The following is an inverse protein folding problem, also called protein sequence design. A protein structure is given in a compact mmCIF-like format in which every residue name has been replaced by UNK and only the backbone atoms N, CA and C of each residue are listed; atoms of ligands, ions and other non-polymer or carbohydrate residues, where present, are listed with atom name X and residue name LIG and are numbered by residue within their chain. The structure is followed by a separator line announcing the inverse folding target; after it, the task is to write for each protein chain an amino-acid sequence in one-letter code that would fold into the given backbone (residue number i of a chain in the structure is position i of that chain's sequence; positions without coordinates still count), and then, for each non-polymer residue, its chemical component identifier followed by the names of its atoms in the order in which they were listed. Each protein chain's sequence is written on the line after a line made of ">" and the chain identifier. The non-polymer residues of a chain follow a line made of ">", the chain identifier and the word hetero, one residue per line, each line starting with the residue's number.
data_IF_091839826678
#
_entry.id   IF_091839826678
#
_cell.length_a   1.000
_cell.length_b   1.000
_cell.length_c   1.000
_cell.angle_alpha   90.00
_cell.angle_beta   90.00
_cell.angle_gamma   90.00
#
_symmetry.space_group_name_H-M   'P 1'
#
loop_
_entity.id
_entity.type
_entity.pdbx_description
1 polymer ?
#
# COMPACT_ATOMS: atom_id res chain seq x y z
N UNK A 1 6.55 -5.43 -9.99
CA UNK A 1 6.27 -6.93 -10.96
C UNK A 1 5.39 -6.01 -12.34
N UNK A 2 6.12 -6.62 -13.25
CA UNK A 2 5.97 -6.22 -14.26
C UNK A 2 5.29 -7.38 -15.35
N UNK A 3 3.86 -7.21 -15.78
CA UNK A 3 3.58 -8.51 -16.73
C UNK A 3 2.48 -9.54 -16.11
N UNK A 4 1.90 -8.75 -15.17
CA UNK A 4 0.59 -9.20 -14.30
C UNK A 4 -0.38 -9.09 -15.66
N UNK A 5 -1.08 -9.71 -15.74
CA UNK A 5 -2.10 -10.35 -17.04
C UNK A 5 -3.40 -9.89 -16.35
N UNK A 6 -3.77 -9.81 -15.05
CA UNK A 6 -4.96 -9.35 -14.19
C UNK A 6 -4.78 -7.89 -14.08
N UNK A 7 -3.88 -7.50 -13.83
CA UNK A 7 -4.00 -5.94 -13.41
C UNK A 7 -2.96 -5.41 -14.13
N UNK A 8 -2.78 -4.11 -14.49
CA UNK A 8 -1.65 -3.39 -15.02
C UNK A 8 -1.58 -2.11 -13.91
N UNK A 9 0.44 -3.20 -13.87
CA UNK A 9 0.95 -2.16 -11.95
C UNK A 9 1.33 -0.54 -12.56
N UNK A 10 1.10 0.06 -11.35
CA UNK A 10 1.60 1.14 -11.47
C UNK A 10 2.76 2.01 -11.66
N UNK A 11 3.72 1.40 -11.82
CA UNK A 11 5.01 1.36 -12.87
C UNK A 11 5.29 1.02 -14.40
N UNK A 12 4.38 0.43 -14.45
CA UNK A 12 4.26 -0.11 -15.92
C UNK A 12 3.41 1.17 -16.92
N UNK A 13 2.94 1.60 -16.02
CA UNK A 13 2.01 3.11 -16.52
C UNK A 13 3.40 4.58 -15.99
N UNK A 14 3.59 4.23 -15.20
CA UNK A 14 4.72 5.82 -15.56
C UNK A 14 5.97 5.14 -15.88
N UNK A 15 6.34 4.07 -16.50
CA UNK A 15 7.38 3.87 -17.46
C UNK A 15 6.83 4.49 -18.97
N UNK A 16 5.93 4.41 -19.38
CA UNK A 16 4.43 4.68 -20.29
C UNK A 16 4.31 6.35 -20.58
N UNK A 17 4.21 6.30 -19.53
CA UNK A 17 4.34 8.45 -19.20
C UNK A 17 5.93 8.67 -19.24
N UNK A 18 6.46 8.26 -18.90
CA UNK A 18 7.87 8.45 -19.06
C UNK A 18 8.37 9.15 -20.54
N UNK A 19 7.76 7.81 -21.07
CA UNK A 19 8.30 7.41 -22.21
C UNK A 19 7.49 8.73 -23.19
N UNK A 20 6.57 8.66 -23.21
CA UNK A 20 5.50 9.20 -24.26
C UNK A 20 5.00 10.57 -23.51
N UNK A 21 4.72 10.85 -22.12
CA UNK A 21 4.24 11.95 -21.93
C UNK A 21 4.93 12.80 -20.80
N UNK A 22 6.22 12.84 -20.57
CA UNK A 22 7.30 13.53 -19.82
C UNK A 22 7.39 15.34 -20.12
N UNK A 23 6.74 15.28 -21.33
CA UNK A 23 6.62 16.82 -21.94
C UNK A 23 5.25 17.69 -21.85
N UNK A 24 4.47 16.40 -21.34
CA UNK A 24 3.29 17.64 -21.46
C UNK A 24 3.12 18.58 -20.60
N UNK A 25 3.47 18.05 -19.62
CA UNK A 25 3.78 19.51 -18.15
C UNK A 25 4.77 20.38 -18.69
N UNK A 26 5.22 20.59 -19.25
CA UNK A 26 6.75 21.51 -19.06
C UNK A 26 6.21 22.71 -19.07
N UNK A 27 5.46 23.32 -19.75
CA UNK A 27 5.23 24.60 -19.26
C UNK A 27 4.23 24.58 -18.52
N UNK A 28 4.13 24.24 -17.33
CA UNK A 28 2.90 24.27 -15.95
C UNK A 28 4.15 24.68 -15.12
N UNK A 29 3.64 25.81 -14.40
CA UNK A 29 4.25 26.51 -13.61
C UNK A 29 4.16 26.30 -11.94
N UNK A 30 3.25 25.03 -11.83
CA UNK A 30 3.33 24.53 -10.67
C UNK A 30 3.33 23.01 -10.80
N UNK A 31 4.47 22.21 -10.67
CA UNK A 31 4.87 21.22 -10.38
C UNK A 31 4.71 20.68 -8.66
N UNK A 32 3.76 19.52 -8.23
CA UNK A 32 4.00 19.29 -7.15
C UNK A 32 4.87 18.18 -7.09
N UNK A 33 5.51 18.35 -5.98
CA UNK A 33 6.31 17.06 -5.45
C UNK A 33 5.47 15.70 -5.41
N UNK A 34 5.28 14.72 -6.09
CA UNK A 34 5.25 13.36 -5.47
C UNK A 34 5.67 12.72 -4.73
N UNK A 35 4.99 12.12 -3.25
CA UNK A 35 5.55 11.32 -2.64
C UNK A 35 5.48 10.35 -2.99
N UNK A 36 6.37 8.82 -2.00
CA UNK A 36 5.42 7.20 -2.30
C UNK A 36 5.80 6.83 -3.65
N UNK A 37 6.94 7.77 -4.67
CA UNK A 37 7.09 7.41 -6.20
C UNK A 37 6.27 7.47 -7.03
N UNK A 38 5.10 8.43 -6.16
CA UNK A 38 4.12 9.12 -7.57
C UNK A 38 4.90 9.93 -8.58
N UNK A 39 4.23 10.28 -9.54
CA UNK A 39 5.04 10.84 -10.52
C UNK A 39 3.69 12.12 -11.12
N UNK A 40 4.20 12.90 -11.88
CA UNK A 40 3.54 14.57 -12.36
C UNK A 40 2.09 13.53 -13.13
N UNK A 41 0.45 14.05 -12.87
CA UNK A 41 -0.35 13.29 -14.03
C UNK A 41 -0.20 14.65 -15.13
N UNK A 42 -0.21 13.65 -16.64
CA UNK A 42 -0.14 14.02 -17.62
C UNK A 42 -1.24 15.19 -18.05
N UNK A 43 -2.42 14.27 -17.62
CA UNK A 43 -4.14 14.80 -18.06
C UNK A 43 -4.08 16.10 -17.11
N UNK A 44 -3.85 16.56 -15.87
CA UNK A 44 -3.31 17.28 -14.69
C UNK A 44 -2.08 17.55 -14.07
N UNK A 45 -1.70 18.33 -14.86
CA UNK A 45 -0.31 18.67 -14.68
C UNK A 45 0.08 19.29 -12.72
N UNK A 46 -1.11 19.89 -11.83
CA UNK A 46 -1.12 20.79 -10.93
C UNK A 46 -1.15 19.59 -9.72
N UNK A 47 -1.77 17.87 -10.28
CA UNK A 47 -1.64 17.09 -9.44
C UNK A 47 -0.73 15.75 -9.62
N UNK A 48 -0.34 14.67 -8.71
CA UNK A 48 0.27 13.42 -8.79
C UNK A 48 -0.44 12.37 -8.84
N UNK A 49 -0.42 11.42 -10.30
CA UNK A 49 -0.68 10.08 -9.97
C UNK A 49 0.00 9.72 -8.57
N UNK A 50 -0.91 8.65 -8.35
CA UNK A 50 -0.41 8.05 -7.02
C UNK A 50 -0.59 6.61 -6.80
N UNK A 51 0.44 5.96 -6.35
CA UNK A 51 0.73 4.68 -5.95
C UNK A 51 -0.64 4.16 -5.07
N UNK A 52 -1.44 2.97 -5.54
CA UNK A 52 -2.25 2.25 -4.81
C UNK A 52 -1.54 2.26 -3.22
N UNK A 53 -2.45 2.48 -2.23
CA UNK A 53 -3.36 3.27 -1.89
C UNK A 53 -3.62 4.23 -1.86
N UNK A 54 -2.67 4.94 -1.81
CA UNK A 54 -2.10 6.75 -1.68
C UNK A 54 -3.01 7.45 -3.00
N UNK A 55 -3.65 9.06 -2.60
CA UNK A 55 -4.00 9.67 -3.25
C UNK A 55 -3.72 10.92 -2.70
N UNK A 56 -4.49 11.90 -3.25
CA UNK A 56 -3.96 13.55 -2.68
C UNK A 56 -3.46 14.25 -3.67
N UNK A 57 -3.01 15.67 -3.39
CA UNK A 57 -2.35 16.29 -5.00
C UNK A 57 -0.61 15.86 -4.79
N UNK A 58 -0.42 15.33 -3.65
CA UNK A 58 1.15 15.34 -3.70
C UNK A 58 1.14 13.78 -3.55
N UNK A 59 0.04 12.46 -3.27
CA UNK A 59 -0.06 11.43 -2.83
C UNK A 59 -0.19 11.20 -1.21
N UNK A 60 -0.38 12.11 -0.84
CA UNK A 60 -0.34 12.50 1.21
C UNK A 60 -0.84 11.65 1.87
N UNK A 61 -2.10 11.23 0.96
CA UNK A 61 -3.54 10.65 1.75
C UNK A 61 -3.56 9.33 1.83
N UNK A 62 -4.21 8.23 2.65
CA UNK A 62 -4.23 7.01 2.15
C UNK A 62 -5.63 6.76 2.38
N UNK A 63 -6.36 5.91 1.06
CA UNK A 63 -7.57 5.67 1.15
C UNK A 63 -8.15 4.43 1.71
N UNK A 64 -9.12 5.15 2.95
CA UNK A 64 -9.04 3.73 3.93
C UNK A 64 -11.01 3.71 4.13
N UNK A 65 -11.90 3.20 4.54
CA UNK A 65 -12.99 3.19 4.97
C UNK A 65 -12.62 3.61 6.79
N UNK A 66 -13.58 4.45 7.14
CA UNK A 66 -13.48 5.52 8.56
C UNK A 66 -14.46 4.63 9.07
N UNK A 67 -15.67 3.40 8.72
CA UNK A 67 -16.19 2.93 9.62
C UNK A 67 -15.72 1.67 10.15
N UNK A 68 -16.17 1.66 11.70
CA UNK A 68 -15.57 1.05 12.79
C UNK A 68 -15.09 -0.82 12.13
N UNK A 69 -14.02 -1.51 12.91
CA UNK A 69 -13.46 -2.39 12.55
C UNK A 69 -11.66 -1.97 11.28
N UNK A 70 -11.62 -0.96 10.97
CA UNK A 70 -10.31 -0.36 10.50
C UNK A 70 -9.90 -0.39 11.12
N UNK A 71 -8.21 -0.70 11.55
CA UNK A 71 -7.39 -0.27 12.61
C UNK A 71 -6.97 1.28 12.20
N UNK A 72 -6.35 2.73 13.24
CA UNK A 72 -6.29 3.88 12.34
C UNK A 72 -5.05 3.75 11.32
N UNK A 73 -5.17 4.79 10.39
CA UNK A 73 -4.70 5.03 9.09
C UNK A 73 -3.25 5.51 9.26
N UNK A 74 -2.95 5.84 10.56
CA UNK A 74 -1.49 6.22 10.54
C UNK A 74 -1.11 5.74 11.96
N UNK A 75 -0.13 5.22 12.25
CA UNK A 75 0.40 4.67 13.36
C UNK A 75 2.32 4.43 13.25
N UNK A 76 2.43 4.49 14.74
CA UNK A 76 3.97 4.42 14.70
C UNK A 76 4.45 3.35 15.31
N UNK A 77 5.15 2.50 15.23
CA UNK A 77 5.80 1.15 15.88
C UNK A 77 6.38 1.69 16.90
N UNK A 78 6.80 0.40 17.92
CA UNK A 78 7.14 0.76 19.34
C UNK A 78 8.15 -0.49 19.79
N UNK A 79 8.75 -0.76 20.26
CA UNK A 79 10.27 -1.97 20.32
C UNK A 79 8.93 -3.10 20.72
N UNK A 80 7.73 -2.93 21.54
CA UNK A 80 7.11 -4.17 21.44
C UNK A 80 5.92 -4.17 20.48
N UNK A 81 5.52 -5.51 20.36
CA UNK A 81 4.44 -6.03 19.30
C UNK A 81 3.23 -5.58 19.56
N UNK A 82 2.76 -4.96 18.66
CA UNK A 82 1.67 -3.94 18.41
C UNK A 82 0.35 -4.74 17.39
N UNK A 83 -0.67 -5.44 17.59
CA UNK A 83 -1.39 -6.25 16.59
C UNK A 83 -2.55 -5.00 16.01
N UNK A 84 -2.57 -5.24 14.76
CA UNK A 84 -3.43 -4.36 13.76
C UNK A 84 -4.59 -5.47 13.24
N UNK A 85 -6.03 -5.63 13.44
CA UNK A 85 -6.88 -6.02 12.81
C UNK A 85 -8.03 -5.64 11.96
N UNK A 86 -7.74 -6.60 10.87
CA UNK A 86 -8.95 -5.82 9.59
C UNK A 86 -9.92 -7.25 9.71
N UNK A 87 -11.25 -6.90 9.60
CA UNK A 87 -11.96 -7.79 9.75
C UNK A 87 -13.30 -7.05 8.84
N UNK A 88 -13.99 -8.21 7.71
CA UNK A 88 -15.16 -8.08 7.17
C UNK A 88 -15.30 -7.44 5.82
N UNK A 89 -16.44 -7.23 5.06
CA UNK A 89 -16.28 -6.19 4.17
C UNK A 89 -15.97 -5.03 4.09
N UNK A 90 -14.71 -4.72 3.91
CA UNK A 90 -14.50 -3.29 4.42
C UNK A 90 -13.00 -2.93 3.17
N UNK A 91 -12.78 -1.99 2.86
CA UNK A 91 -11.05 -1.93 2.51
C UNK A 91 -10.41 -0.89 3.74
N UNK A 92 -9.65 -1.29 4.30
CA UNK A 92 -9.05 -0.55 5.20
C UNK A 92 -7.44 -0.41 4.50
N UNK A 93 -6.70 0.43 5.15
CA UNK A 93 -5.53 0.79 4.35
C UNK A 93 -4.77 1.31 5.79
N UNK A 94 -3.46 1.34 6.45
CA UNK A 94 -2.41 1.37 7.09
C UNK A 94 -1.12 1.69 7.17
N UNK A 95 -1.14 3.57 7.32
CA UNK A 95 0.55 3.25 7.09
C UNK A 95 0.71 3.30 8.90
N UNK A 96 2.39 2.02 8.87
CA UNK A 96 3.23 2.44 9.75
C UNK A 96 5.06 3.36 9.77
N UNK A 97 4.57 4.19 10.70
CA UNK A 97 5.70 5.33 9.94
C UNK A 97 7.03 5.59 11.40
N UNK A 98 8.28 4.58 11.43
CA UNK A 98 8.90 4.96 12.63
C UNK A 98 9.73 6.54 12.39
N UNK A 99 10.37 7.22 13.53
CA UNK A 99 10.18 8.77 13.61
C UNK A 99 11.93 8.51 12.64
N UNK A 100 12.47 7.43 12.53
CA UNK A 100 13.94 8.13 12.16
C UNK A 100 14.26 6.90 10.49
N UNK A 101 14.53 7.66 9.67
CA UNK A 101 14.61 7.11 8.10
C UNK A 101 15.40 5.39 8.06
N UNK A 102 16.40 5.88 9.17
CA UNK A 102 17.11 4.32 8.86
C UNK A 102 16.59 3.69 9.95
N UNK A 103 15.54 3.34 10.76
CA UNK A 103 14.95 2.21 11.22
C UNK A 103 14.14 1.59 10.15
N UNK A 104 13.74 0.01 10.79
CA UNK A 104 13.23 -0.60 10.22
C UNK A 104 12.05 -1.13 11.16
N UNK A 105 10.84 -1.95 10.40
CA UNK A 105 9.54 -2.55 10.96
C UNK A 105 9.08 -3.77 10.64
N UNK A 106 9.57 -4.54 11.46
CA UNK A 106 9.08 -6.11 11.76
C UNK A 106 7.48 -6.12 12.03
N UNK A 107 7.04 -6.88 10.76
CA UNK A 107 5.42 -7.28 10.50
C UNK A 107 5.59 -8.92 10.61
N UNK A 108 4.56 -9.51 11.33
CA UNK A 108 4.33 -10.68 11.20
C UNK A 108 3.07 -10.91 10.72
N UNK A 109 2.54 -11.52 9.96
CA UNK A 109 1.08 -11.59 9.25
C UNK A 109 1.03 -13.15 9.99
N UNK A 110 -0.14 -12.94 11.28
CA UNK A 110 -0.29 -13.80 12.45
C UNK A 110 -1.45 -15.08 11.98
N UNK A 111 -2.32 -14.18 11.28
CA UNK A 111 -3.30 -15.02 10.52
C UNK A 111 -4.03 -14.41 9.21
N UNK A 112 -4.90 -15.18 7.90
CA UNK A 112 -5.13 -14.61 7.06
C UNK A 112 -6.49 -15.10 6.90
N UNK A 113 -7.37 -14.70 6.72
CA UNK A 113 -8.55 -15.82 6.27
C UNK A 113 -9.14 -14.87 4.97
N UNK A 114 -8.96 -15.34 4.20
CA UNK A 114 -9.77 -14.94 3.05
C UNK A 114 -10.34 -15.70 1.64
N UNK A 115 -10.95 -15.00 0.92
CA UNK A 115 -11.29 -15.93 -0.34
C UNK A 115 -10.25 -16.88 -1.14
N UNK A 116 -10.49 -18.14 -1.24
CA UNK A 116 -9.49 -18.93 -1.72
C UNK A 116 -9.84 -18.35 -3.80
N UNK A 117 -8.93 -17.69 -3.99
CA UNK A 117 -8.37 -16.70 -5.43
C UNK A 117 -7.29 -18.10 -6.40
N UNK A 118 -8.28 -18.13 -7.57
CA UNK A 118 -6.84 -19.02 -8.18
C UNK A 118 -5.82 -17.90 -8.42
N UNK A 119 -5.65 -16.63 -8.35
CA UNK A 119 -4.66 -15.28 -8.74
C UNK A 119 -4.41 -14.53 -7.20
N UNK A 120 -3.45 -14.58 -6.76
CA UNK A 120 -3.18 -13.69 -5.50
C UNK A 120 -2.70 -12.08 -6.17
N UNK A 121 -3.65 -11.73 -6.44
CA UNK A 121 -3.76 -9.90 -7.34
C UNK A 121 -4.12 -8.97 -6.42
N UNK A 122 -3.81 -7.75 -6.40
CA UNK A 122 -5.02 -6.57 -5.61
C UNK A 122 -6.25 -6.55 -6.83
N UNK A 123 -7.32 -7.07 -5.67
CA UNK A 123 -8.58 -7.10 -6.35
C UNK A 123 -9.40 -7.30 -5.19
N UNK A 124 -10.42 -7.85 -5.12
CA UNK A 124 -11.30 -8.52 -3.70
C UNK A 124 -10.26 -9.36 -2.82
N UNK A 125 -10.50 -9.64 -1.50
CA UNK A 125 -10.61 -10.30 -0.65
C UNK A 125 -8.67 -10.65 -0.78
N UNK A 126 -8.08 -9.46 -0.23
CA UNK A 126 -6.26 -9.18 -0.47
C UNK A 126 -6.09 -8.91 0.69
N UNK A 127 -4.85 -9.11 1.30
CA UNK A 127 -3.61 -8.43 2.19
C UNK A 127 -2.45 -7.98 1.44
N UNK A 128 -2.26 -6.93 0.99
CA UNK A 128 -1.42 -6.07 0.58
C UNK A 128 -0.21 -5.51 1.59
N UNK A 129 1.19 -5.97 1.64
CA UNK A 129 2.28 -5.31 2.65
C UNK A 129 2.93 -4.90 1.72
N UNK A 130 3.05 -3.17 1.70
CA UNK A 130 4.78 -2.19 1.18
C UNK A 130 5.72 -2.47 2.13
N UNK A 131 6.49 -3.33 1.95
CA UNK A 131 7.46 -3.08 2.77
C UNK A 131 8.86 -2.56 2.19
N UNK A 132 8.58 -2.90 0.66
CA UNK A 132 9.94 -1.99 0.06
C UNK A 132 10.07 -0.94 0.56
N UNK A 133 11.51 0.05 -0.36
CA UNK A 133 11.66 1.24 0.17
C UNK A 133 10.72 2.37 -0.99
N UNK A 134 10.95 1.52 -2.36
CA UNK A 134 10.06 2.35 -3.46
C UNK A 134 8.58 1.91 -2.76
N UNK A 135 7.78 2.78 -2.50
CA UNK A 135 6.30 2.38 -2.30
C UNK A 135 5.45 2.42 -3.55
N UNK A 136 6.03 2.84 -4.45
CA UNK A 136 5.32 2.51 -6.06
C UNK A 136 5.21 1.53 -6.62
N UNK A 137 6.14 0.29 -6.18
CA UNK A 137 6.22 -1.07 -6.50
C UNK A 137 4.83 -1.75 -5.45
N UNK A 138 4.87 -2.41 -6.34
CA UNK A 138 3.30 -3.55 -5.14
C UNK A 138 4.27 -4.21 -4.60
N UNK A 139 3.70 -4.53 -3.11
CA UNK A 139 3.93 -5.14 -2.15
C UNK A 139 3.80 -6.61 -2.02
N UNK A 140 4.02 -7.05 -1.15
CA UNK A 140 3.16 -8.96 -0.91
C UNK A 140 1.73 -8.38 -0.83
N UNK A 141 0.96 -9.58 -1.78
CA UNK A 141 -0.10 -9.67 -1.43
C UNK A 141 -0.45 -10.84 -1.06
N UNK A 142 -0.92 -10.97 0.40
CA UNK A 142 -1.50 -12.25 0.56
C UNK A 142 -3.07 -12.46 0.33
N UNK A 143 -3.45 -13.81 0.16
CA UNK A 143 -5.03 -14.55 -0.19
C UNK A 143 -4.68 -15.39 0.50
N UNK A 144 -6.77 -16.32 0.49
CA UNK A 144 -6.49 -17.15 1.02
C UNK A 144 -6.22 -17.45 1.96
N UNK A 145 -5.62 -18.78 2.90
CA UNK A 145 -5.05 -19.19 4.65
C UNK A 145 -3.81 -18.64 4.39
N UNK A 146 -3.63 -17.88 5.11
CA UNK A 146 -1.99 -17.28 5.66
C UNK A 146 -1.67 -17.37 7.52
N UNK A 147 -0.60 -18.39 7.56
CA UNK A 147 -0.24 -18.01 8.62
C UNK A 147 0.93 -17.83 9.40
N UNK A 148 1.92 -16.96 10.39
CA UNK A 148 3.53 -17.15 10.42
C UNK A 148 4.35 -16.37 9.77
N UNK A 149 3.89 -15.42 8.99
CA UNK A 149 4.68 -15.23 7.66
C UNK A 149 5.63 -13.57 8.07
N UNK A 150 6.83 -13.76 8.12
CA UNK A 150 7.50 -12.56 8.85
C UNK A 150 8.06 -11.85 7.43
N UNK A 151 8.20 -10.51 7.84
CA UNK A 151 8.70 -9.75 7.12
C UNK A 151 9.47 -8.46 7.88
N UNK A 152 10.56 -8.26 7.31
CA UNK A 152 11.25 -6.87 8.14
C UNK A 152 11.27 -5.86 6.73
N UNK A 153 11.09 -4.57 6.79
CA UNK A 153 10.60 -3.76 6.05
C UNK A 153 12.65 -3.34 5.19
N UNK A 154 12.62 -2.41 4.52
CA UNK A 154 13.61 -2.05 3.63
C UNK A 154 13.57 -0.48 4.18
N UNK A 155 12.97 0.20 4.29
CA UNK A 155 12.55 1.48 5.04
C UNK A 155 11.89 1.45 6.25
N UNK A 156 11.78 2.62 6.53
CA UNK A 156 10.62 3.18 8.23
C UNK A 156 9.52 3.06 7.70
N UNK A 157 8.86 2.88 6.61
CA UNK A 157 7.59 3.02 6.66
C UNK A 157 7.16 1.85 6.03
N UNK A 158 6.04 1.25 6.12
CA UNK A 158 5.36 0.47 5.92
C UNK A 158 3.78 0.73 5.47
N UNK A 159 3.17 0.05 4.36
CA UNK A 159 2.01 0.54 4.27
C UNK A 159 1.03 -0.56 3.77
N UNK A 160 -0.26 -0.99 4.49
CA UNK A 160 -0.34 -1.92 4.84
C UNK A 160 -1.74 -1.99 3.86
N UNK A 161 -2.73 -2.86 3.28
CA UNK A 161 -4.11 -3.09 2.97
C UNK A 161 -4.95 -3.97 2.95
N UNK A 162 -5.84 -4.07 3.35
CA UNK A 162 -6.68 -5.06 3.86
C UNK A 162 -8.25 -4.39 2.33
N UNK A 163 -8.33 -5.80 1.47
CA UNK A 163 -9.68 -5.18 0.90
C UNK A 163 -10.58 -6.83 1.18
N UNK A 164 -11.54 -6.76 1.92
CA UNK A 164 -12.40 -7.71 2.30
C UNK A 164 -13.29 -7.91 1.21
N UNK A 165 -14.63 -8.77 0.84
CA UNK A 165 -15.27 -9.26 0.28
C UNK A 165 -16.60 -10.26 0.71
N UNK A 166 -16.16 -10.38 1.70
CA UNK A 166 -17.45 -11.41 2.67
C UNK A 166 -17.00 -10.61 4.48
N UNK A 167 -17.55 -10.84 4.88
CA UNK A 167 -17.81 -10.42 6.25
C UNK A 167 -17.20 -11.90 7.35
N UNK A 168 -17.20 -12.49 6.60
CA UNK A 168 -16.12 -13.57 7.58
C UNK A 168 -14.46 -13.34 7.41
N UNK A 169 -14.40 -12.68 6.68
CA UNK A 169 -13.12 -12.54 6.21
C UNK A 169 -11.70 -11.54 7.35
N UNK A 170 -11.01 -12.38 7.48
CA UNK A 170 -9.98 -11.17 8.33
C UNK A 170 -8.44 -11.42 8.14
N UNK A 171 -7.52 -10.25 8.63
CA UNK A 171 -6.31 -10.51 8.46
C UNK A 171 -5.66 -9.44 9.96
N UNK A 172 -4.80 -10.10 10.39
CA UNK A 172 -4.55 -9.94 11.63
C UNK A 172 -2.82 -9.81 11.57
N UNK A 173 -2.68 -8.75 11.67
CA UNK A 173 -0.76 -8.43 11.33
C UNK A 173 -0.38 -8.05 12.67
N UNK A 174 0.87 -8.79 12.97
CA UNK A 174 1.63 -7.65 14.45
C UNK A 174 2.65 -6.73 13.50
N UNK A 175 3.06 -5.99 14.15
CA UNK A 175 4.04 -4.93 13.74
C UNK A 175 5.27 -4.24 15.05
N UNK A 176 6.24 -3.95 14.73
CA UNK A 176 7.21 -3.75 15.65
C UNK A 176 7.84 -3.33 15.47
N UNK A 177 9.13 -2.31 15.45
CA UNK A 177 10.39 -1.17 15.12
C UNK A 177 11.34 -2.81 15.45
N UNK A 178 12.57 -2.50 14.95
CA UNK A 178 13.87 -2.92 14.74
C UNK A 178 15.10 -2.71 14.86
#
# INVERSE_FOLDING_TARGET
>A
MIGQRYSVSFNEYKLVNYLYCNKTCELTEQKPECWFGGYQNPNKCNECLCPYPLYGYRCQSLTSDNKGYCPYTSVSPAPYETLLKYYGYRHCSTIIQAPEKHQRIQIIVEHVWLSDNEFCARGDSMLEIKYKEDKSLMGLCFCNHVKDYKIISESNIVIITYHGYRFSQSADVTYKLV
#
